data_IF_125897053099
#
_entry.id   IF_125897053099
#
_cell.length_a   1.000
_cell.length_b   1.000
_cell.length_c   1.000
_cell.angle_alpha   90.00
_cell.angle_beta   90.00
_cell.angle_gamma   90.00
#
_symmetry.space_group_name_H-M   'P 1'
#
loop_
_entity.id
_entity.type
_entity.pdbx_description
1 polymer ?
#
# COMPACT_ATOMS: atom_id res chain seq x y z
N UNK A 1 -3.29 -33.71 28.88
CA UNK A 1 -2.16 -33.06 28.49
C UNK A 1 -2.13 -32.33 26.93
N UNK A 2 -1.88 -33.95 26.11
CA UNK A 2 -1.43 -33.74 24.84
C UNK A 2 -2.39 -33.02 24.15
N UNK A 3 -4.14 -33.48 23.93
CA UNK A 3 -5.56 -32.19 23.67
C UNK A 3 -4.88 -30.95 23.91
N UNK A 4 -4.78 -30.34 24.86
CA UNK A 4 -3.91 -29.03 25.44
C UNK A 4 -3.46 -28.37 24.73
N UNK A 5 -1.96 -28.79 24.42
CA UNK A 5 -0.53 -28.66 24.12
C UNK A 5 -1.09 -28.55 22.22
N UNK A 6 -1.96 -29.27 21.60
CA UNK A 6 -2.12 -29.08 20.27
C UNK A 6 -3.17 -27.79 20.34
N UNK A 7 -4.37 -27.60 20.86
CA UNK A 7 -5.28 -26.65 21.31
C UNK A 7 -4.48 -25.27 21.21
N UNK A 8 -3.15 -24.67 22.03
CA UNK A 8 -2.10 -24.03 22.34
C UNK A 8 -1.51 -23.46 20.85
N UNK A 9 -1.03 -24.97 20.49
CA UNK A 9 0.27 -24.35 19.10
C UNK A 9 -1.06 -24.65 17.75
N UNK A 10 -2.07 -24.45 17.65
CA UNK A 10 -3.18 -24.13 16.95
C UNK A 10 -3.71 -22.67 17.10
N UNK A 11 -3.72 -21.95 18.27
CA UNK A 11 -3.96 -20.64 18.66
C UNK A 11 -2.83 -19.79 18.38
N UNK A 12 -1.60 -20.35 18.47
CA UNK A 12 -0.22 -20.03 18.02
C UNK A 12 -0.02 -19.59 16.29
N UNK A 13 -0.43 -20.70 15.71
CA UNK A 13 -0.54 -20.71 14.45
C UNK A 13 -1.60 -19.39 13.51
N UNK A 14 -2.12 -19.49 14.42
CA UNK A 14 -3.72 -18.17 13.48
C UNK A 14 -3.05 -17.09 14.05
N UNK A 15 -2.58 -16.52 15.39
CA UNK A 15 -1.83 -14.89 15.61
C UNK A 15 -0.68 -15.26 14.82
N UNK A 16 0.48 -15.94 13.98
CA UNK A 16 1.43 -15.79 13.44
C UNK A 16 1.31 -15.25 11.70
N UNK A 17 -0.14 -15.45 11.49
CA UNK A 17 -0.55 -15.17 10.24
C UNK A 17 -1.21 -13.69 10.04
N UNK A 18 -1.56 -13.37 10.99
CA UNK A 18 -2.27 -11.83 10.73
C UNK A 18 -1.16 -10.98 10.99
N UNK A 19 0.03 -11.04 10.16
CA UNK A 19 0.46 -9.78 10.02
C UNK A 19 -0.72 -8.54 9.08
N UNK A 20 -0.99 -7.70 9.99
CA UNK A 20 -2.14 -6.34 9.69
C UNK A 20 -1.87 -6.02 8.25
N UNK A 21 -2.76 -5.82 7.30
CA UNK A 21 -2.06 -4.83 5.78
C UNK A 21 -1.79 -3.94 6.04
N UNK A 22 -1.44 -2.97 6.70
CA UNK A 22 -1.11 -2.04 7.37
C UNK A 22 0.39 -2.21 7.89
N UNK A 23 0.47 -3.09 8.31
CA UNK A 23 2.54 -3.16 8.87
C UNK A 23 3.13 -3.77 7.53
N UNK A 24 2.29 -4.04 6.54
CA UNK A 24 2.92 -4.95 5.39
C UNK A 24 3.10 -3.87 4.25
N UNK A 25 2.14 -3.15 4.23
CA UNK A 25 1.92 -1.60 3.89
C UNK A 25 2.42 -0.23 3.48
N UNK A 26 3.04 -0.07 5.19
CA UNK A 26 3.31 0.83 5.79
C UNK A 26 4.97 1.21 5.09
N UNK A 27 5.20 2.19 4.64
CA UNK A 27 6.39 2.68 4.10
C UNK A 27 6.16 3.21 2.70
N UNK A 28 8.01 4.11 2.35
CA UNK A 28 7.89 4.49 0.86
C UNK A 28 7.86 3.03 -0.42
N UNK A 29 7.28 3.56 -1.86
CA UNK A 29 7.42 2.60 -3.15
C UNK A 29 7.41 3.38 -4.15
N UNK A 30 8.17 2.87 -4.94
CA UNK A 30 8.34 3.31 -6.26
C UNK A 30 8.63 2.02 -7.26
N UNK A 31 8.66 2.88 -8.49
CA UNK A 31 9.51 1.49 -9.69
C UNK A 31 10.12 2.58 -10.20
N UNK A 32 10.69 1.86 -11.18
CA UNK A 32 11.59 2.63 -12.24
C UNK A 32 11.23 2.65 -13.40
N UNK A 33 9.62 2.60 -13.49
CA UNK A 33 8.86 3.35 -14.96
C UNK A 33 8.49 4.54 -13.94
N UNK A 34 8.62 5.51 -13.27
CA UNK A 34 8.12 6.48 -13.01
C UNK A 34 8.67 7.12 -11.76
N UNK A 35 8.89 8.77 -12.21
CA UNK A 35 10.04 9.61 -10.89
C UNK A 35 8.83 9.91 -9.70
N UNK A 36 7.75 8.74 -9.71
CA UNK A 36 6.61 8.99 -8.42
C UNK A 36 7.16 8.13 -7.55
N UNK A 37 6.65 8.44 -6.32
CA UNK A 37 7.25 7.59 -5.05
C UNK A 37 5.54 7.94 -4.32
N UNK A 38 5.07 6.65 -3.57
CA UNK A 38 3.96 7.09 -2.90
C UNK A 38 4.53 6.42 -1.51
N UNK A 39 4.60 7.33 -0.42
CA UNK A 39 4.17 7.22 0.94
C UNK A 39 3.02 6.99 1.58
N UNK A 40 2.86 5.25 2.32
CA UNK A 40 1.29 4.78 2.81
C UNK A 40 2.07 4.77 4.35
N UNK A 41 1.28 6.08 5.03
CA UNK A 41 1.14 5.34 6.28
C UNK A 41 -0.74 4.76 6.66
N UNK A 42 -0.74 4.34 7.83
CA UNK A 42 -1.36 4.34 8.72
C UNK A 42 -1.76 4.20 10.19
N UNK A 43 -2.57 5.15 10.38
CA UNK A 43 -2.95 5.14 12.07
C UNK A 43 -4.62 4.67 12.53
N UNK A 44 -4.22 3.91 13.56
CA UNK A 44 -5.37 3.19 13.84
C UNK A 44 -7.00 3.56 14.14
N UNK A 45 -6.29 5.33 14.07
CA UNK A 45 -7.87 6.12 14.31
C UNK A 45 -8.17 6.73 12.84
N UNK A 46 -7.18 7.04 12.19
CA UNK A 46 -7.68 7.68 11.03
C UNK A 46 -7.65 6.86 9.67
N UNK A 47 -7.01 5.78 9.66
CA UNK A 47 -6.98 4.59 8.51
C UNK A 47 -5.51 4.88 8.08
N UNK A 48 -5.69 4.92 6.40
CA UNK A 48 -4.39 4.84 5.54
C UNK A 48 -4.47 6.07 4.67
N UNK A 49 -3.33 7.34 5.12
CA UNK A 49 -2.85 8.35 3.98
C UNK A 49 -1.89 7.87 2.98
N UNK A 50 -1.92 8.62 2.02
CA UNK A 50 -1.42 8.14 1.03
C UNK A 50 -1.18 9.31 -0.07
N UNK A 51 0.28 9.71 -0.13
CA UNK A 51 1.30 10.88 -0.88
C UNK A 51 1.73 10.26 -1.73
N UNK A 52 1.36 10.42 -2.88
CA UNK A 52 3.20 10.44 -3.81
C UNK A 52 3.32 11.68 -3.85
N UNK A 53 4.87 11.94 -4.32
CA UNK A 53 5.53 12.88 -4.55
C UNK A 53 6.34 12.72 -5.80
N UNK A 54 7.01 13.13 -6.52
CA UNK A 54 8.32 13.41 -7.37
C UNK A 54 9.30 14.61 -7.26
N UNK A 55 10.56 14.81 -7.15
CA UNK A 55 11.86 15.37 -6.91
C UNK A 55 11.66 16.02 -8.41
N UNK A 56 11.84 15.23 -9.57
CA UNK A 56 11.81 15.30 -11.23
C UNK A 56 10.36 16.02 -11.42
N UNK A 57 9.31 16.03 -11.17
CA UNK A 57 8.22 16.60 -11.29
C UNK A 57 7.77 17.53 -10.85
N UNK A 58 8.89 17.72 -9.45
CA UNK A 58 8.98 18.94 -8.43
C UNK A 58 7.01 18.81 -7.59
N UNK A 59 6.01 17.86 -7.88
CA UNK A 59 4.92 17.73 -7.51
C UNK A 59 4.76 16.79 -6.07
N UNK A 60 3.54 17.18 -5.13
CA UNK A 60 2.75 15.80 -4.77
C UNK A 60 1.62 15.72 -4.92
N UNK A 61 1.20 15.00 -4.75
CA UNK A 61 -0.32 14.39 -5.01
C UNK A 61 -0.90 13.85 -3.94
N UNK A 62 -2.08 14.10 -2.95
CA UNK A 62 -2.82 13.57 -2.75
C UNK A 62 -3.47 11.97 -2.87
N UNK A 63 -3.65 11.28 -2.20
CA UNK A 63 -4.71 10.30 -2.69
C UNK A 63 -5.81 10.22 -1.43
N UNK A 64 -7.06 10.03 -2.38
CA UNK A 64 -8.55 9.28 -1.16
C UNK A 64 -8.63 8.27 -1.48
N UNK A 65 -8.47 7.46 -0.17
CA UNK A 65 -8.56 6.19 0.15
C UNK A 65 -10.64 5.52 -0.58
N UNK A 66 -10.58 5.13 -1.01
CA UNK A 66 -12.31 4.58 -1.32
C UNK A 66 -12.71 2.99 -1.10
N UNK A 67 -11.96 2.32 -1.03
CA UNK A 67 -12.37 0.70 -0.74
C UNK A 67 -10.95 0.20 -0.05
N UNK A 68 -11.04 -0.75 1.06
CA UNK A 68 -10.44 -1.39 1.75
C UNK A 68 -10.79 -2.58 2.07
N UNK A 69 -10.05 -3.33 1.74
CA UNK A 69 -10.21 -5.11 1.32
C UNK A 69 -9.27 -6.01 2.25
N UNK A 70 -9.16 -7.32 2.64
CA UNK A 70 -8.36 -8.04 2.91
C UNK A 70 -6.60 -8.20 2.98
N UNK A 71 -6.65 -7.51 1.16
CA UNK A 71 -5.17 -7.53 1.10
C UNK A 71 -4.96 -6.53 0.14
N UNK A 72 -5.94 -5.41 -0.07
CA UNK A 72 -5.62 -4.54 -0.46
C UNK A 72 -6.39 -3.30 -0.44
N UNK A 73 -5.79 -1.98 -0.58
CA UNK A 73 -6.32 -0.48 -0.51
C UNK A 73 -6.45 -0.13 -2.04
N UNK A 74 -7.88 0.39 -2.00
CA UNK A 74 -7.93 1.22 -3.58
C UNK A 74 -8.15 2.73 -3.58
N UNK A 75 -7.74 3.68 -4.20
CA UNK A 75 -7.33 5.26 -3.69
C UNK A 75 -8.42 5.49 -4.88
N UNK A 76 -8.09 7.11 -4.87
CA UNK A 76 -8.36 7.67 -6.27
C UNK A 76 -7.20 8.84 -5.75
N UNK A 77 -6.78 9.15 -7.00
CA UNK A 77 -6.07 10.65 -7.46
C UNK A 77 -6.35 11.55 -8.34
N UNK A 78 -5.82 12.82 -8.09
CA UNK A 78 -6.50 13.62 -9.38
C UNK A 78 -4.94 14.42 -9.19
N UNK A 79 -4.03 14.70 -10.24
CA UNK A 79 -3.27 15.28 -10.36
C UNK A 79 -3.92 17.03 -11.28
N UNK A 80 -3.69 18.05 -10.42
CA UNK A 80 -4.56 19.32 -11.35
C UNK A 80 -3.67 19.93 -12.65
N UNK A 81 -2.28 19.22 -12.31
CA UNK A 81 -1.53 19.90 -13.28
C UNK A 81 -1.77 19.77 -14.72
N UNK A 82 -1.98 18.46 -15.50
CA UNK A 82 -2.93 18.24 -16.62
C UNK A 82 -4.20 17.46 -16.71
N UNK A 83 -4.92 17.94 -15.31
CA UNK A 83 -6.27 17.15 -15.30
C UNK A 83 -7.14 15.92 -15.76
N UNK A 84 -5.70 14.90 -14.44
CA UNK A 84 -5.40 13.25 -14.92
C UNK A 84 -6.51 13.29 -13.48
N UNK A 85 -6.93 11.91 -13.83
CA UNK A 85 -8.00 11.35 -12.60
C UNK A 85 -7.67 9.87 -12.34
N UNK A 86 -7.33 9.17 -12.23
CA UNK A 86 -7.57 7.81 -11.97
C UNK A 86 -7.52 7.03 -10.15
N UNK A 87 -8.03 6.14 -10.29
CA UNK A 87 -8.22 4.77 -9.54
C UNK A 87 -6.78 4.40 -9.42
N UNK A 88 -6.15 3.67 -8.35
CA UNK A 88 -5.22 3.03 -8.06
C UNK A 88 -5.23 1.83 -7.22
N UNK A 89 -5.24 0.74 -7.35
CA UNK A 89 -5.69 -0.45 -6.38
C UNK A 89 -4.20 -0.87 -6.37
N UNK A 90 -3.88 -0.83 -4.95
CA UNK A 90 -2.71 -1.59 -4.23
C UNK A 90 -2.92 -2.55 -3.53
N UNK A 91 -2.34 -3.99 -4.04
CA UNK A 91 -2.30 -5.16 -3.79
C UNK A 91 -0.77 -5.56 -3.19
N UNK A 92 -0.60 -6.01 -1.58
CA UNK A 92 0.27 -6.79 -1.54
C UNK A 92 0.86 -7.83 -1.33
N UNK A 93 1.71 -8.52 -2.95
CA UNK A 93 1.97 -9.62 -2.55
C UNK A 93 3.68 -9.81 -2.91
N UNK A 94 3.83 -10.70 -1.69
CA UNK A 94 5.27 -11.47 -1.76
C UNK A 94 6.62 -10.77 -1.30
N UNK A 95 5.77 -9.59 -0.87
CA UNK A 95 7.15 -7.86 -0.44
C UNK A 95 7.37 -7.30 -1.50
N UNK A 96 6.38 -7.45 -2.57
CA UNK A 96 5.72 -5.97 -3.55
C UNK A 96 4.80 -6.00 -3.33
N UNK A 97 4.56 -4.03 -4.21
CA UNK A 97 3.59 -3.73 -4.04
C UNK A 97 2.50 -3.66 -5.50
N UNK A 98 2.12 -4.06 -5.87
CA UNK A 98 1.04 -4.35 -7.28
C UNK A 98 0.26 -3.23 -7.17
N UNK A 99 0.54 -2.40 -8.06
CA UNK A 99 -0.22 -1.30 -8.30
C UNK A 99 -0.76 -1.27 -9.54
N UNK A 100 -2.07 -1.35 -9.21
CA UNK A 100 -3.00 -1.64 -10.42
C UNK A 100 -4.09 0.00 -11.33
N UNK A 101 -3.49 0.65 -11.73
CA UNK A 101 -4.02 1.74 -12.61
C UNK A 101 -5.39 1.59 -13.22
N UNK A 102 -6.64 2.13 -12.96
CA UNK A 102 -8.12 2.47 -13.25
C UNK A 102 -8.44 3.61 -13.89
N UNK A 103 -8.69 4.09 -15.21
CA UNK A 103 -9.11 5.31 -15.59
C UNK A 103 -8.90 5.62 -16.88
N UNK A 104 -7.93 6.25 -17.59
CA UNK A 104 -7.66 7.26 -18.87
C UNK A 104 -6.79 5.83 -19.41
N UNK A 105 -5.94 5.36 -18.55
CA UNK A 105 -5.11 4.30 -18.93
C UNK A 105 -4.87 3.16 -18.06
N UNK A 106 -5.20 1.78 -18.47
CA UNK A 106 -5.10 0.96 -17.60
C UNK A 106 -4.02 0.12 -17.60
N UNK A 107 -3.28 -0.12 -16.97
CA UNK A 107 -2.08 -1.15 -16.71
C UNK A 107 -1.85 -0.95 -15.07
N UNK A 108 -0.65 -2.21 -15.12
CA UNK A 108 -0.39 -2.56 -13.69
C UNK A 108 1.29 -2.37 -13.68
N UNK A 109 1.41 -1.42 -12.56
CA UNK A 109 3.49 -1.71 -11.83
C UNK A 109 3.49 -2.22 -10.55
N UNK A 110 4.43 -2.66 -10.55
CA UNK A 110 5.27 -3.47 -9.11
C UNK A 110 6.14 -2.25 -9.18
N UNK A 111 5.32 -1.97 -7.55
CA UNK A 111 6.70 -1.17 -6.83
C UNK A 111 7.66 -2.03 -5.79
N UNK A 112 8.44 -1.13 -5.78
CA UNK A 112 9.41 -2.34 -4.68
C UNK A 112 9.56 -0.86 -3.66
N UNK A 113 9.97 -1.63 -2.18
CA UNK A 113 9.75 -0.58 -0.77
C UNK A 113 11.27 -0.08 -0.53
N UNK A 114 11.25 0.88 -0.52
CA UNK A 114 12.34 1.87 -0.47
C UNK A 114 12.53 1.76 1.10
N UNK A 115 13.61 1.81 1.80
CA UNK A 115 14.24 2.10 2.95
C UNK A 115 14.12 3.36 3.41
N UNK A 116 13.32 3.92 4.23
CA UNK A 116 13.65 5.08 4.71
C UNK A 116 14.50 5.10 5.92
N UNK A 117 15.30 5.67 6.15
CA UNK A 117 15.99 6.09 7.61
C UNK A 117 14.98 6.65 8.58
N UNK A 118 14.26 6.20 9.40
CA UNK A 118 13.97 6.32 10.84
C UNK A 118 14.34 6.79 12.02
N UNK A 119 14.38 7.86 12.47
CA UNK A 119 14.78 8.06 13.82
C UNK A 119 14.03 7.50 15.01
#
# INVERSE_FOLDING_TARGET
MKKLLLSIAMLFSIAMYSHDLSDKLRGAWSSEKTSYYVVILHDENKGYELVNFSFAENQTLKETVVEEGKNYIKTKVYNPTNDFETFVTYTFINGELHCEFEGKSNHVTIYKKYWLMTN
#
